data_IF_413643212878
#
_entry.id   IF_413643212878
#
_cell.length_a   1.000
_cell.length_b   1.000
_cell.length_c   1.000
_cell.angle_alpha   90.00
_cell.angle_beta   90.00
_cell.angle_gamma   90.00
#
_symmetry.space_group_name_H-M   'P 1'
#
loop_
_entity.id
_entity.type
_entity.pdbx_description
1 polymer ?
#
# COMPACT_ATOMS: atom_id res chain seq x y z
N UNK A 1 35.98 23.48 2.27
CA UNK A 1 35.91 22.21 3.05
C UNK A 1 34.72 21.88 3.93
N UNK A 2 33.84 20.89 3.32
CA UNK A 2 32.51 20.14 3.13
C UNK A 2 33.03 18.79 2.49
N UNK A 3 33.07 17.73 3.46
CA UNK A 3 32.99 16.26 3.11
C UNK A 3 31.18 15.84 2.97
N UNK A 4 31.31 15.69 1.77
CA UNK A 4 30.10 14.93 1.63
C UNK A 4 30.03 13.38 2.18
N UNK A 5 28.95 12.87 3.40
CA UNK A 5 28.52 12.20 3.66
C UNK A 5 27.65 11.34 2.51
N UNK A 6 28.77 10.69 2.04
CA UNK A 6 28.16 9.67 0.94
C UNK A 6 27.72 8.44 1.96
N UNK A 7 26.27 7.96 2.09
CA UNK A 7 24.96 7.36 2.37
C UNK A 7 25.68 5.90 1.83
N UNK A 8 26.88 5.77 2.23
CA UNK A 8 27.06 4.23 1.96
C UNK A 8 25.96 3.04 2.08
N UNK A 9 25.48 2.67 0.82
CA UNK A 9 24.48 1.40 0.76
C UNK A 9 25.04 0.26 0.90
N UNK A 10 24.34 -0.02 2.22
CA UNK A 10 25.05 -1.40 3.58
C UNK A 10 24.88 -2.76 2.22
N UNK A 11 25.83 -3.29 2.33
CA UNK A 11 26.39 -4.29 1.77
C UNK A 11 25.45 -5.72 1.09
N UNK A 12 25.32 -5.95 -0.58
CA UNK A 12 24.95 -7.00 -0.72
C UNK A 12 25.16 -8.28 0.18
N UNK A 13 23.87 -8.69 0.82
CA UNK A 13 23.96 -9.92 1.36
C UNK A 13 23.45 -10.80 0.49
N UNK A 14 24.13 -11.57 0.04
CA UNK A 14 23.53 -12.98 -0.99
C UNK A 14 22.67 -13.64 -0.71
N UNK A 15 21.41 -13.25 0.50
CA UNK A 15 20.64 -13.94 0.85
C UNK A 15 19.33 -15.34 -0.12
N UNK A 16 19.89 -16.01 -0.21
CA UNK A 16 19.25 -16.99 -0.69
C UNK A 16 17.66 -16.69 -0.57
N UNK A 17 16.88 -16.27 -1.45
CA UNK A 17 15.24 -16.08 -1.27
C UNK A 17 14.88 -17.37 -1.86
N UNK A 18 14.10 -17.70 -0.59
CA UNK A 18 13.11 -19.07 -0.66
C UNK A 18 11.90 -19.06 -1.57
N UNK A 19 12.09 -19.78 -2.73
CA UNK A 19 11.19 -20.32 -3.76
C UNK A 19 10.39 -21.53 -3.02
N UNK A 20 8.88 -21.25 -3.27
CA UNK A 20 8.54 -20.74 -4.07
C UNK A 20 8.08 -19.05 -3.05
N UNK A 21 7.63 -17.99 -4.18
CA UNK A 21 7.00 -16.77 -2.83
C UNK A 21 5.73 -17.31 -1.93
N UNK A 22 5.72 -16.19 -0.94
CA UNK A 22 4.38 -16.59 -0.31
C UNK A 22 3.21 -15.70 -1.04
N UNK A 23 3.37 -14.83 -1.47
CA UNK A 23 2.60 -14.22 -2.36
C UNK A 23 3.00 -13.81 -3.63
N UNK A 24 2.19 -13.36 -4.25
CA UNK A 24 2.45 -12.81 -5.86
C UNK A 24 1.21 -11.79 -5.78
N UNK A 25 1.95 -10.55 -6.10
CA UNK A 25 1.12 -9.64 -6.46
C UNK A 25 1.46 -8.56 -8.24
N UNK A 26 0.57 -7.67 -7.90
CA UNK A 26 1.00 -7.11 -9.18
C UNK A 26 2.17 -6.39 -9.73
N UNK A 27 3.04 -5.53 -8.87
CA UNK A 27 4.37 -5.37 -8.59
C UNK A 27 4.97 -5.91 -8.32
N UNK A 28 5.12 -7.05 -7.48
CA UNK A 28 6.03 -7.20 -7.07
C UNK A 28 6.07 -8.90 -6.23
N UNK A 29 6.90 -9.86 -5.78
CA UNK A 29 6.67 -10.97 -5.42
C UNK A 29 6.61 -10.66 -3.99
N UNK A 30 6.03 -11.48 -2.97
CA UNK A 30 6.51 -11.06 -1.57
C UNK A 30 7.17 -12.86 -1.19
N UNK A 31 8.18 -12.95 -0.39
CA UNK A 31 9.05 -13.92 0.06
C UNK A 31 9.66 -14.32 1.30
N UNK A 32 9.84 -15.14 1.74
CA UNK A 32 10.26 -15.21 3.21
C UNK A 32 11.73 -14.83 3.16
N UNK A 33 12.45 -13.70 4.41
CA UNK A 33 13.54 -12.97 3.88
C UNK A 33 13.92 -13.68 5.12
N UNK A 34 14.75 -12.74 6.57
CA UNK A 34 15.56 -13.05 7.31
C UNK A 34 14.41 -13.96 8.31
N UNK A 35 15.40 -14.59 9.26
CA UNK A 35 13.77 -15.05 10.42
C UNK A 35 13.03 -13.76 10.90
N UNK A 36 11.56 -14.27 10.96
CA UNK A 36 10.38 -13.42 11.27
C UNK A 36 10.44 -12.22 9.74
N UNK A 37 10.60 -12.19 8.84
CA UNK A 37 10.82 -11.41 7.96
C UNK A 37 10.33 -11.46 6.78
N UNK A 38 9.74 -10.29 5.84
CA UNK A 38 9.54 -10.59 4.81
C UNK A 38 10.35 -9.67 3.57
N UNK A 39 9.94 -9.84 2.44
CA UNK A 39 10.51 -9.13 0.99
C UNK A 39 9.76 -9.54 0.08
N UNK A 40 9.39 -7.91 -0.15
CA UNK A 40 8.67 -7.27 -1.08
C UNK A 40 9.57 -7.04 -2.39
N UNK A 41 9.71 -8.31 -3.40
CA UNK A 41 10.64 -7.92 -4.04
C UNK A 41 9.78 -7.16 -5.49
N UNK A 42 10.24 -6.36 -6.01
CA UNK A 42 9.19 -5.69 -6.84
C UNK A 42 9.88 -6.01 -8.36
N UNK A 43 8.81 -5.87 -9.64
CA UNK A 43 9.44 -6.55 -10.86
C UNK A 43 10.35 -5.72 -11.62
N UNK A 44 10.75 -5.86 -12.65
CA UNK A 44 12.06 -4.90 -13.23
C UNK A 44 10.95 -4.35 -13.90
N UNK A 45 10.04 -3.98 -14.27
CA UNK A 45 9.31 -3.24 -15.09
C UNK A 45 8.96 -1.88 -13.85
N UNK A 46 8.81 -2.22 -12.82
CA UNK A 46 8.40 -1.29 -11.87
C UNK A 46 9.05 -0.17 -11.40
N UNK A 47 8.48 1.17 -11.96
CA UNK A 47 9.44 2.47 -12.01
C UNK A 47 10.02 2.61 -10.31
N UNK A 48 11.32 3.43 -10.54
CA UNK A 48 11.90 3.48 -9.09
C UNK A 48 11.23 4.32 -8.20
N UNK A 49 10.72 5.28 -8.89
CA UNK A 49 9.73 6.04 -8.46
C UNK A 49 8.32 5.31 -7.63
N UNK A 50 7.63 4.59 -8.00
CA UNK A 50 6.77 3.98 -7.35
C UNK A 50 7.54 2.82 -6.24
N UNK A 51 8.54 2.74 -6.23
CA UNK A 51 9.55 1.99 -5.35
C UNK A 51 9.93 2.89 -4.28
N UNK A 52 10.18 4.03 -4.27
CA UNK A 52 10.44 4.88 -3.39
C UNK A 52 9.18 5.78 -2.80
N UNK A 53 8.46 6.08 -3.78
CA UNK A 53 7.07 6.30 -2.73
C UNK A 53 6.36 5.30 -1.91
N UNK A 54 6.44 4.10 -2.39
CA UNK A 54 6.00 2.95 -0.85
C UNK A 54 7.49 3.08 0.01
N UNK A 55 8.55 2.99 -0.27
CA UNK A 55 8.96 2.95 0.60
C UNK A 55 9.34 4.02 1.54
N UNK A 56 8.62 4.92 1.27
CA UNK A 56 8.99 6.11 2.04
C UNK A 56 7.48 6.07 3.28
N UNK A 57 5.98 5.91 2.22
CA UNK A 57 5.07 5.39 3.07
C UNK A 57 5.20 4.59 4.27
N UNK A 58 5.90 3.46 3.75
CA UNK A 58 6.15 2.12 4.99
C UNK A 58 7.32 3.01 6.11
N UNK A 59 7.70 3.80 5.61
CA UNK A 59 8.65 4.21 6.74
C UNK A 59 7.93 5.26 7.53
N UNK A 60 7.05 6.19 7.45
CA UNK A 60 6.09 7.11 7.68
C UNK A 60 5.20 6.35 8.57
N UNK A 61 4.47 5.51 8.23
CA UNK A 61 3.09 4.87 9.10
C UNK A 61 3.60 4.30 10.26
N UNK A 62 4.86 3.85 10.43
CA UNK A 62 4.71 2.97 11.99
C UNK A 62 4.82 4.26 13.11
N UNK A 63 4.84 5.34 12.73
CA UNK A 63 4.70 6.60 13.88
C UNK A 63 2.75 6.98 13.58
N UNK A 64 2.31 6.17 12.84
CA UNK A 64 0.63 6.37 13.37
C UNK A 64 0.32 5.17 14.54
N UNK A 65 -1.13 5.29 14.84
CA UNK A 65 -1.51 4.37 15.50
C UNK A 65 -2.49 3.16 14.84
N UNK A 66 -2.09 2.86 13.36
CA UNK A 66 -2.69 1.97 12.36
C UNK A 66 -1.53 1.00 13.17
N UNK A 67 -2.43 -0.40 12.64
CA UNK A 67 -1.94 -1.56 12.49
C UNK A 67 -1.09 -2.17 11.50
N UNK A 68 0.08 -1.55 10.92
CA UNK A 68 0.88 -1.93 9.63
C UNK A 68 1.65 -2.68 10.35
N UNK A 69 2.52 -3.62 9.21
CA UNK A 69 3.93 -4.54 9.57
C UNK A 69 4.56 -3.66 9.72
N UNK A 70 6.10 -3.62 10.73
CA UNK A 70 6.94 -2.85 10.87
C UNK A 70 7.57 -2.93 9.81
N UNK A 71 8.10 -1.79 8.80
CA UNK A 71 8.88 -1.50 7.92
C UNK A 71 10.42 -1.69 8.72
N UNK A 72 11.28 -2.31 7.78
CA UNK A 72 13.07 -3.37 8.27
C UNK A 72 13.56 -2.75 7.61
N UNK A 73 13.61 -2.23 5.99
CA UNK A 73 14.58 -1.62 5.53
C UNK A 73 14.00 -1.57 3.99
N UNK A 74 14.73 -1.18 3.07
CA UNK A 74 14.92 -1.18 1.60
C UNK A 74 16.19 -1.74 1.64
N UNK A 75 16.45 -2.48 0.08
CA UNK A 75 17.16 -3.74 0.29
C UNK A 75 17.44 -3.79 -1.68
N UNK A 76 18.59 -3.91 -2.16
CA UNK A 76 19.12 -4.61 -3.39
C UNK A 76 19.40 -5.62 -3.62
N UNK A 77 18.79 -6.71 -3.85
CA UNK A 77 19.10 -8.13 -4.27
C UNK A 77 18.75 -9.15 -5.53
N UNK A 78 19.59 -9.72 -6.02
CA UNK A 78 19.59 -10.18 -7.17
C UNK A 78 19.38 -9.07 -8.58
N UNK A 79 19.57 -8.11 -8.24
CA UNK A 79 19.38 -6.85 -9.33
C UNK A 79 17.89 -6.44 -9.02
N UNK A 80 17.48 -6.27 -8.24
CA UNK A 80 15.68 -6.23 -7.89
C UNK A 80 15.84 -5.65 -6.98
N UNK A 81 15.24 -4.51 -6.83
CA UNK A 81 14.71 -3.73 -5.05
C UNK A 81 13.55 -4.21 -4.96
N UNK A 82 13.66 -4.06 -3.40
CA UNK A 82 13.11 -4.76 -2.31
C UNK A 82 12.67 -4.15 -1.16
N UNK A 83 11.55 -4.03 -0.50
CA UNK A 83 11.20 -3.82 0.44
C UNK A 83 11.09 -4.69 1.88
N UNK A 84 11.84 -4.86 3.16
CA UNK A 84 11.97 -5.76 4.12
C UNK A 84 10.68 -5.16 5.27
N UNK A 85 9.88 -6.34 5.68
CA UNK A 85 9.02 -5.90 6.71
C UNK A 85 8.81 -7.01 7.72
N UNK A 86 8.42 -6.64 9.04
CA UNK A 86 7.93 -7.59 10.04
C UNK A 86 7.05 -8.57 9.02
N UNK A 87 7.46 -9.89 9.24
CA UNK A 87 6.54 -11.25 8.93
C UNK A 87 5.37 -11.02 9.88
N UNK A 88 3.83 -11.35 9.17
CA UNK A 88 2.85 -10.99 9.74
C UNK A 88 1.73 -12.27 9.65
N UNK A 89 2.02 -13.09 11.08
CA UNK A 89 1.52 -14.32 10.37
C UNK A 89 -0.73 -14.83 11.25
N UNK A 90 -1.02 -15.25 10.01
CA UNK A 90 -2.43 -15.02 10.08
C UNK A 90 -3.06 -15.41 8.95
N UNK A 91 -4.46 -15.86 8.75
CA UNK A 91 -4.82 -16.07 7.61
C UNK A 91 -5.31 -14.59 7.11
N UNK A 92 -5.36 -14.08 5.69
CA UNK A 92 -6.29 -13.11 5.40
C UNK A 92 -7.63 -13.11 5.85
N UNK A 93 -8.31 -11.54 5.38
CA UNK A 93 -9.36 -11.82 6.04
C UNK A 93 -10.37 -12.38 4.90
N UNK A 94 -10.05 -12.49 3.53
CA UNK A 94 -10.57 -13.46 2.45
C UNK A 94 -10.53 -15.05 2.69
N UNK A 95 -9.32 -15.08 3.26
CA UNK A 95 -9.31 -16.53 3.66
C UNK A 95 -10.31 -17.02 4.86
N UNK A 96 -10.77 -16.19 5.39
CA UNK A 96 -11.40 -16.73 6.43
C UNK A 96 -13.01 -16.15 5.60
N UNK A 97 -12.79 -15.32 4.79
CA UNK A 97 -14.80 -15.05 4.08
C UNK A 97 -14.78 -16.32 3.42
N UNK A 98 -13.85 -16.86 3.01
CA UNK A 98 -13.75 -18.35 2.17
C UNK A 98 -14.13 -19.47 2.80
N UNK A 99 -13.60 -19.74 4.22
CA UNK A 99 -13.35 -20.94 4.83
C UNK A 99 -14.58 -20.61 5.94
N UNK A 100 -14.57 -19.54 6.46
CA UNK A 100 -15.77 -19.30 7.27
C UNK A 100 -17.36 -18.22 7.07
N UNK A 101 -17.78 -18.56 5.99
CA UNK A 101 -18.68 -17.44 5.60
C UNK A 101 -19.94 -17.25 6.47
N UNK A 102 -19.95 -17.90 7.68
CA UNK A 102 -21.07 -17.61 8.67
C UNK A 102 -20.34 -16.15 9.41
N UNK A 103 -18.82 -16.18 9.37
CA UNK A 103 -18.42 -15.01 10.33
C UNK A 103 -18.70 -13.46 9.57
N UNK A 104 -19.15 -13.66 8.07
CA UNK A 104 -19.04 -12.23 7.49
C UNK A 104 -19.17 -10.95 7.67
N UNK A 105 -20.31 -10.60 8.46
CA UNK A 105 -20.92 -10.06 9.12
C UNK A 105 -19.88 -9.22 10.58
N UNK A 106 -19.38 -10.34 11.02
CA UNK A 106 -18.08 -9.72 12.20
C UNK A 106 -17.21 -9.61 11.78
N UNK A 107 -16.56 -10.24 10.26
CA UNK A 107 -15.52 -10.00 9.44
C UNK A 107 -16.02 -7.69 9.06
N UNK A 108 -16.92 -7.99 8.05
CA UNK A 108 -17.45 -6.39 7.62
C UNK A 108 -17.30 -5.74 8.57
N UNK A 109 -18.32 -5.33 9.66
CA UNK A 109 -18.02 -4.58 11.03
C UNK A 109 -16.19 -4.61 11.04
N UNK A 110 -15.16 -5.33 11.59
CA UNK A 110 -14.14 -5.42 11.61
C UNK A 110 -12.99 -4.26 10.42
N UNK A 111 -13.43 -4.45 9.55
CA UNK A 111 -12.95 -3.96 8.15
C UNK A 111 -13.69 -2.76 8.00
N UNK A 112 -14.43 -2.10 8.49
CA UNK A 112 -15.04 -0.94 8.06
C UNK A 112 -14.50 -0.44 9.44
N UNK A 113 -14.10 -0.83 10.69
CA UNK A 113 -13.56 -0.50 11.56
C UNK A 113 -12.36 0.07 11.57
N UNK A 114 -11.31 -1.60 10.67
CA UNK A 114 -9.90 -0.64 10.56
C UNK A 114 -10.16 0.89 9.19
N UNK A 115 -11.38 0.48 8.43
CA UNK A 115 -11.29 1.47 7.37
C UNK A 115 -11.09 2.94 8.10
N UNK A 116 -12.29 3.33 9.07
CA UNK A 116 -12.69 4.27 9.72
C UNK A 116 -11.17 4.99 10.43
N UNK A 117 -10.48 3.82 11.24
CA UNK A 117 -8.84 4.28 11.75
C UNK A 117 -8.18 4.94 10.69
N UNK A 118 -7.93 4.35 9.16
CA UNK A 118 -7.04 5.14 8.75
C UNK A 118 -7.70 6.15 8.07
N UNK A 119 -8.57 6.57 8.06
CA UNK A 119 -9.71 7.78 7.79
C UNK A 119 -9.43 8.78 8.85
N UNK A 120 -9.09 8.33 9.83
CA UNK A 120 -9.20 9.31 11.34
C UNK A 120 -7.55 9.77 11.33
N UNK A 121 -5.96 8.70 10.23
CA UNK A 121 -4.62 9.47 10.81
C UNK A 121 -4.97 10.77 9.05
N UNK A 122 -3.75 11.64 9.49
CA UNK A 122 -3.75 12.42 8.58
C UNK A 122 -2.59 12.20 7.28
N UNK A 123 -3.20 12.42 6.11
CA UNK A 123 -2.06 11.37 5.00
C UNK A 123 -1.32 13.27 4.67
N UNK A 124 -0.92 14.16 5.19
CA UNK A 124 -0.62 15.29 5.07
C UNK A 124 0.41 15.53 4.03
N UNK A 125 1.37 14.15 4.61
CA UNK A 125 2.64 13.75 3.76
C UNK A 125 2.37 13.27 2.13
N UNK A 126 1.65 12.90 1.76
CA UNK A 126 0.76 11.85 0.44
C UNK A 126 0.48 13.04 -0.42
N UNK A 127 0.71 12.59 -1.52
CA UNK A 127 -0.01 13.30 -2.64
C UNK A 127 -1.92 12.78 -2.53
N UNK A 128 -2.00 14.74 -3.06
CA UNK A 128 -3.42 14.48 -3.11
C UNK A 128 -4.05 13.55 -4.30
N UNK A 129 -5.58 12.96 -3.48
CA UNK A 129 -6.24 12.00 -4.32
C UNK A 129 -6.72 12.83 -5.87
N UNK A 130 -7.07 14.17 -5.41
CA UNK A 130 -7.73 15.06 -6.55
C UNK A 130 -6.36 14.86 -7.84
N UNK A 131 -5.02 15.27 -7.64
CA UNK A 131 -3.92 15.30 -8.69
C UNK A 131 -3.93 14.11 -9.06
N UNK A 132 -3.96 13.18 -8.26
CA UNK A 132 -3.65 12.02 -9.06
C UNK A 132 -4.39 11.03 -9.97
N UNK A 133 -5.88 11.23 -9.60
CA UNK A 133 -7.00 10.97 -10.07
C UNK A 133 -7.17 12.28 -11.62
N UNK A 134 -6.71 13.19 -11.55
CA UNK A 134 -6.46 13.86 -12.81
C UNK A 134 -5.49 13.50 -13.52
N UNK A 135 -4.24 13.21 -13.09
CA UNK A 135 -3.40 12.65 -14.17
C UNK A 135 -4.16 11.68 -14.80
N UNK A 136 -4.28 10.37 -14.24
CA UNK A 136 -5.11 9.00 -14.49
C UNK A 136 -6.32 9.95 -15.73
N UNK A 137 -6.76 10.68 -15.76
CA UNK A 137 -8.10 10.67 -16.68
C UNK A 137 -7.10 11.35 -17.94
N UNK A 138 -6.27 12.09 -17.09
CA UNK A 138 -5.62 13.23 -18.79
C UNK A 138 -4.94 11.85 -19.80
N UNK A 139 -4.42 11.17 -18.50
CA UNK A 139 -3.38 10.03 -19.39
C UNK A 139 -4.14 8.72 -20.29
N UNK A 140 -5.63 8.86 -19.90
CA UNK A 140 -6.58 7.59 -20.55
C UNK A 140 -7.02 7.59 -21.46
N UNK A 141 -5.97 7.07 -22.84
CA UNK A 141 -5.77 7.10 -24.28
C UNK A 141 -7.63 6.96 -24.51
N UNK A 142 -8.71 5.77 -24.14
CA UNK A 142 -9.38 5.75 -24.67
C UNK A 142 -10.70 6.01 -24.03
N UNK A 143 -10.28 7.13 -23.24
CA UNK A 143 -11.82 8.56 -23.08
C UNK A 143 -11.60 9.61 -24.06
N UNK A 144 -12.63 9.98 -24.53
CA UNK A 144 -13.19 11.14 -25.34
C UNK A 144 -12.80 12.20 -24.47
N UNK A 145 -12.16 13.49 -25.85
CA UNK A 145 -11.41 14.43 -25.05
C UNK A 145 -12.30 15.22 -24.15
N UNK A 146 -13.74 15.59 -24.48
CA UNK A 146 -15.38 15.27 -24.00
C UNK A 146 -15.65 15.06 -23.12
N UNK A 147 -15.22 14.23 -23.12
CA UNK A 147 -15.60 13.23 -21.52
C UNK A 147 -14.50 13.53 -20.17
N UNK A 148 -13.28 13.10 -20.64
CA UNK A 148 -12.18 13.97 -19.52
C UNK A 148 -12.33 15.27 -19.63
N UNK A 149 -12.73 16.30 -20.02
CA UNK A 149 -12.92 17.59 -19.57
C UNK A 149 -14.31 17.53 -18.59
N UNK A 150 -15.03 16.88 -19.16
CA UNK A 150 -16.60 16.70 -18.45
C UNK A 150 -16.01 16.06 -16.77
N UNK A 151 -15.61 15.24 -16.68
CA UNK A 151 -14.95 14.18 -15.25
C UNK A 151 -14.14 15.41 -14.31
N UNK A 152 -12.97 15.95 -15.35
CA UNK A 152 -11.94 17.06 -14.53
C UNK A 152 -13.01 18.26 -14.03
N UNK A 153 -13.80 18.77 -14.55
CA UNK A 153 -14.89 19.66 -14.17
C UNK A 153 -15.34 19.17 -13.51
N UNK A 154 -15.79 17.88 -12.96
CA UNK A 154 -16.38 17.32 -11.94
C UNK A 154 -15.74 17.17 -10.65
N UNK A 155 -14.30 16.52 -10.89
CA UNK A 155 -13.33 15.98 -10.12
C UNK A 155 -12.87 17.66 -9.13
N UNK A 156 -12.93 18.60 -10.23
CA UNK A 156 -12.69 20.49 -9.47
C UNK A 156 -13.62 20.52 -8.66
N UNK A 157 -15.05 20.33 -8.44
CA UNK A 157 -16.08 20.25 -7.44
C UNK A 157 -16.18 19.69 -6.27
N UNK A 158 -15.06 18.34 -5.94
CA UNK A 158 -15.50 17.94 -5.01
C UNK A 158 -14.77 18.53 -4.06
N UNK A 159 -14.89 17.86 -2.72
CA UNK A 159 -14.34 18.62 -1.73
C UNK A 159 -13.01 18.11 -1.77
N UNK A 160 -11.85 18.68 -0.98
CA UNK A 160 -10.07 18.17 -0.70
C UNK A 160 -10.22 17.96 0.65
N UNK A 161 -9.67 16.64 1.08
CA UNK A 161 -9.31 16.08 2.54
C UNK A 161 -8.07 16.14 2.47
N UNK A 162 -7.31 16.16 3.96
CA UNK A 162 -6.23 15.57 4.07
C UNK A 162 -5.81 14.36 4.66
N UNK A 163 -7.49 13.41 5.17
CA UNK A 163 -7.44 12.00 5.60
C UNK A 163 -6.79 11.21 4.90
N UNK A 164 -6.08 10.81 5.70
CA UNK A 164 -5.18 8.99 4.94
C UNK A 164 -6.06 8.09 4.31
N UNK A 165 -6.29 7.64 2.81
CA UNK A 165 -6.98 7.19 2.22
C UNK A 165 -5.78 5.97 2.15
N UNK A 166 -6.37 4.40 1.86
CA UNK A 166 -5.64 3.74 1.61
C UNK A 166 -5.81 3.20 0.22
N UNK A 167 -6.90 3.66 -0.75
CA UNK A 167 -6.83 3.51 -2.00
C UNK A 167 -6.90 1.83 -2.84
N UNK A 168 -6.79 0.74 -1.53
CA UNK A 168 -6.74 -0.67 -2.16
C UNK A 168 -7.19 -1.17 -0.76
N UNK A 169 -7.89 -1.10 -0.46
CA UNK A 169 -8.44 -1.60 0.99
C UNK A 169 -9.62 -2.46 0.91
N UNK A 170 -9.03 -3.86 1.05
CA UNK A 170 -9.92 -5.16 0.92
C UNK A 170 -9.67 -6.26 1.09
N UNK A 171 -10.32 -7.38 1.66
CA UNK A 171 -9.97 -8.33 2.63
C UNK A 171 -8.83 -9.01 2.14
N UNK A 172 -8.44 -9.34 1.15
CA UNK A 172 -7.02 -9.72 0.92
C UNK A 172 -5.95 -8.61 1.56
N UNK A 173 -5.79 -7.68 1.65
CA UNK A 173 -4.93 -6.69 2.20
C UNK A 173 -5.12 -6.36 3.95
N UNK A 174 -5.75 -7.38 4.39
CA UNK A 174 -5.79 -7.97 6.26
C UNK A 174 -5.45 -9.05 6.18
N UNK A 175 -4.25 -8.84 7.15
CA UNK A 175 -3.85 -10.35 8.12
C UNK A 175 -4.41 -10.20 9.36
N UNK A 176 -5.51 -11.72 9.89
CA UNK A 176 -6.32 -11.78 11.07
C UNK A 176 -5.10 -12.35 11.53
N UNK A 177 -3.83 -11.57 12.33
CA UNK A 177 -3.08 -12.46 13.27
C UNK A 177 -4.17 -12.90 14.98
N UNK A 178 -3.34 -13.20 15.89
CA UNK A 178 -3.74 -13.60 16.72
C UNK A 178 -3.76 -12.45 17.79
N UNK A 179 -2.96 -11.67 17.77
CA UNK A 179 -3.47 -10.23 18.19
C UNK A 179 -3.60 -9.38 18.06
N UNK A 180 -3.90 -9.21 16.57
CA UNK A 180 -4.53 -8.21 15.86
C UNK A 180 -4.65 -8.23 14.51
N UNK A 181 -6.01 -7.79 13.58
CA UNK A 181 -6.24 -7.14 12.81
C UNK A 181 -4.69 -5.85 11.66
N UNK A 182 -3.80 -6.68 10.79
CA UNK A 182 -2.76 -5.59 10.30
C UNK A 182 -3.21 -5.43 8.58
N UNK A 183 -3.12 -4.34 8.03
CA UNK A 183 -3.30 -3.70 7.00
C UNK A 183 -2.04 -3.67 6.71
N UNK A 184 -1.96 -4.12 4.82
CA UNK A 184 -1.21 -4.58 4.25
C UNK A 184 -1.38 -3.54 3.18
N UNK A 185 0.01 -3.45 1.71
CA UNK A 185 0.08 -2.50 0.71
C UNK A 185 -0.53 -1.38 0.81
N UNK A 186 0.69 -0.10 1.47
CA UNK A 186 0.42 0.48 0.86
C UNK A 186 0.53 1.70 0.20
N UNK A 187 1.07 1.11 -1.16
CA UNK A 187 1.62 1.38 -2.15
C UNK A 187 0.11 2.41 -3.20
N UNK A 188 -0.45 2.40 -3.17
CA UNK A 188 -1.71 3.08 -3.17
C UNK A 188 -2.21 4.20 -2.70
N UNK A 189 -1.60 4.36 -1.56
CA UNK A 189 -1.91 5.68 -0.14
C UNK A 189 -1.82 7.08 -0.82
N UNK A 190 -2.98 7.39 -0.86
CA UNK A 190 -2.83 9.18 -0.92
C UNK A 190 -3.68 9.88 0.20
N UNK A 191 -3.73 11.00 0.00
CA UNK A 191 -4.41 12.36 1.18
C UNK A 191 -5.54 12.49 -0.04
N UNK A 192 -6.79 12.40 1.02
CA UNK A 192 -8.24 13.08 0.45
C UNK A 192 -9.33 12.92 1.35
N UNK A 193 -10.36 13.30 0.41
CA UNK A 193 -11.39 13.15 1.05
C UNK A 193 -12.53 11.81 1.59
N UNK A 194 -12.36 11.00 2.62
CA UNK A 194 -12.58 9.64 2.89
C UNK A 194 -13.94 9.14 2.00
N UNK A 195 -14.94 9.84 1.21
CA UNK A 195 -15.91 9.71 0.32
C UNK A 195 -15.25 9.51 -1.05
N UNK A 196 -14.31 9.73 -1.21
CA UNK A 196 -13.73 10.10 -2.65
C UNK A 196 -13.15 8.33 -2.90
N UNK A 197 -13.18 7.58 -1.59
CA UNK A 197 -12.27 6.45 -1.93
C UNK A 197 -13.40 5.19 -2.03
N UNK A 198 -14.50 5.81 -1.12
CA UNK A 198 -15.31 5.11 -0.89
C UNK A 198 -16.15 4.28 -2.23
N UNK A 199 -16.13 5.77 -2.69
CA UNK A 199 -16.86 5.51 -4.63
C UNK A 199 -15.89 4.45 -5.44
N UNK A 200 -14.49 4.78 -5.32
CA UNK A 200 -14.01 4.10 -6.00
C UNK A 200 -13.58 2.36 -5.27
N UNK A 201 -13.85 1.86 -4.79
CA UNK A 201 -13.66 0.75 -4.29
C UNK A 201 -15.14 -0.26 -4.57
N UNK A 202 -16.12 0.14 -4.78
CA UNK A 202 -17.39 -0.88 -5.13
C UNK A 202 -18.13 -0.54 -6.31
N UNK A 203 -17.00 -0.10 -7.50
CA UNK A 203 -17.36 -0.24 -8.62
C UNK A 203 -16.53 -1.38 -9.11
#
# INVERSE_FOLDING_TARGET
>A
NNPEKGMSLPMTDSVSIQDPPLARGRTADVYAWHDGQVIKLFYDWVPDSWIERETDIARALPASSLPVPKFIGAVSTNGRRGIVFQRIHGPSMVDLLTTRPWHSGALARRMAELHALVHAENGRTLDPLRAQVGVSIEHTEALPEQLKRRVLQHLDRLPDGTALCHFDFHPAQIIMSPQRAIILDWMAALKGDPLGVVGYQYD
#
